data_IF_016210834038
#
_entry.id   IF_016210834038
#
_cell.length_a   1.000
_cell.length_b   1.000
_cell.length_c   1.000
_cell.angle_alpha   90.00
_cell.angle_beta   90.00
_cell.angle_gamma   90.00
#
_symmetry.space_group_name_H-M   'P 1'
#
loop_
_entity.id
_entity.type
_entity.pdbx_description
1 polymer ?
#
# COMPACT_ATOMS: atom_id res chain seq x y z
N UNK A 1 -10.94 11.11 13.46
CA UNK A 1 -11.06 9.76 13.92
C UNK A 1 -11.36 8.70 13.28
N UNK A 2 -10.32 7.80 13.51
CA UNK A 2 -9.76 6.54 12.95
C UNK A 2 -10.42 5.69 13.00
N UNK A 3 -11.59 5.22 12.07
CA UNK A 3 -12.12 4.07 12.45
C UNK A 3 -11.74 2.90 11.86
N UNK A 4 -11.97 1.59 12.62
CA UNK A 4 -10.90 0.58 12.83
C UNK A 4 -12.09 -0.48 11.56
N UNK A 5 -11.73 0.16 10.68
CA UNK A 5 -12.38 -0.68 9.45
C UNK A 5 -12.00 -1.90 9.37
N UNK A 6 -11.55 -2.59 9.86
CA UNK A 6 -10.63 -3.92 9.62
C UNK A 6 -11.47 -4.91 10.71
N UNK A 7 -11.12 -5.82 11.35
CA UNK A 7 -11.60 -6.63 12.08
C UNK A 7 -12.69 -7.01 12.50
N UNK A 8 -13.73 -6.34 11.23
CA UNK A 8 -15.18 -6.77 10.95
C UNK A 8 -15.39 -8.02 11.36
N UNK A 9 -15.20 -8.95 10.84
CA UNK A 9 -15.16 -10.77 11.02
C UNK A 9 -14.17 -11.21 11.18
N UNK A 10 -14.49 -12.31 11.76
CA UNK A 10 -13.18 -13.29 12.30
C UNK A 10 -13.48 -14.34 12.85
N UNK A 11 -12.56 -15.14 13.34
CA UNK A 11 -12.49 -16.32 14.35
C UNK A 11 -13.12 -16.31 15.68
N UNK A 12 -13.86 -15.20 15.80
CA UNK A 12 -14.90 -14.91 17.24
C UNK A 12 -16.41 -14.99 16.92
N UNK A 13 -16.21 -14.58 15.32
CA UNK A 13 -17.54 -14.86 14.60
C UNK A 13 -18.62 -16.10 15.21
N UNK A 14 -20.07 -16.12 15.89
CA UNK A 14 -20.61 -17.16 15.61
C UNK A 14 -22.09 -17.34 14.50
N UNK A 15 -22.08 -17.92 13.76
CA UNK A 15 -21.45 -19.49 13.86
C UNK A 15 -19.79 -19.12 13.21
N UNK A 16 -18.92 -20.08 13.52
CA UNK A 16 -17.82 -20.14 12.94
C UNK A 16 -17.00 -19.91 11.43
N UNK A 17 -17.36 -18.84 10.47
CA UNK A 17 -17.32 -19.18 9.03
C UNK A 17 -15.76 -18.75 8.66
N UNK A 18 -15.24 -18.80 7.53
CA UNK A 18 -14.15 -18.54 7.21
C UNK A 18 -15.01 -17.17 6.06
N UNK A 19 -14.80 -15.77 6.50
CA UNK A 19 -15.37 -14.82 6.23
C UNK A 19 -13.82 -13.58 6.04
N UNK A 20 -14.04 -12.93 5.08
CA UNK A 20 -13.35 -11.47 5.13
C UNK A 20 -13.38 -10.43 6.51
N UNK A 21 -12.14 -10.16 6.69
CA UNK A 21 -12.16 -9.04 8.10
C UNK A 21 -12.49 -7.93 7.64
N UNK A 22 -12.05 -7.50 6.11
CA UNK A 22 -12.30 -5.62 5.85
C UNK A 22 -12.93 -6.12 4.72
N UNK A 23 -14.31 -5.96 4.78
CA UNK A 23 -15.34 -5.99 3.63
C UNK A 23 -15.37 -4.53 3.20
N UNK A 24 -15.01 -4.36 1.61
CA UNK A 24 -15.54 -2.50 1.51
C UNK A 24 -16.59 -2.55 1.73
N UNK A 25 -17.91 -3.68 0.97
CA UNK A 25 -19.21 -3.60 0.49
C UNK A 25 -19.31 -4.95 1.31
N UNK A 26 -20.77 -5.20 1.62
CA UNK A 26 -21.44 -6.58 1.72
C UNK A 26 -23.10 -6.76 1.47
N UNK A 27 -23.67 -7.12 0.46
CA UNK A 27 -25.25 -6.84 0.11
C UNK A 27 -26.16 -7.39 1.77
N UNK A 28 -25.41 -8.46 1.73
CA UNK A 28 -26.05 -9.84 3.24
C UNK A 28 -25.51 -9.29 4.35
N UNK A 29 -24.74 -8.37 4.62
CA UNK A 29 -23.60 -8.14 6.12
C UNK A 29 -24.12 -6.52 6.65
N UNK A 30 -24.34 -5.94 7.35
CA UNK A 30 -24.78 -4.39 7.49
C UNK A 30 -23.02 -4.43 8.41
N UNK A 31 -22.36 -5.10 8.71
CA UNK A 31 -20.76 -5.16 8.94
C UNK A 31 -20.04 -4.43 7.70
N UNK A 32 -19.87 -3.30 6.78
CA UNK A 32 -18.82 -3.17 6.44
C UNK A 32 -18.02 -1.93 6.20
N UNK A 33 -17.23 -1.91 5.59
CA UNK A 33 -16.55 -0.72 5.84
C UNK A 33 -17.44 0.68 4.90
N UNK A 34 -17.95 0.39 4.14
CA UNK A 34 -18.84 1.39 3.23
C UNK A 34 -20.08 2.09 4.25
N UNK A 35 -20.68 0.81 4.56
CA UNK A 35 -21.92 1.18 5.91
C UNK A 35 -21.35 1.93 7.30
N UNK A 36 -20.07 1.12 7.78
CA UNK A 36 -19.72 2.35 9.06
C UNK A 36 -19.58 2.99 8.62
N UNK A 37 -19.11 3.71 7.40
CA UNK A 37 -18.30 5.00 7.71
C UNK A 37 -19.75 6.00 6.91
N UNK A 38 -20.59 5.48 6.56
CA UNK A 38 -22.31 5.79 6.23
C UNK A 38 -22.77 6.04 7.85
N UNK A 39 -22.93 5.22 8.10
CA UNK A 39 -23.65 5.58 9.82
C UNK A 39 -22.73 6.34 10.62
N UNK A 40 -21.67 6.15 10.73
CA UNK A 40 -20.81 7.61 10.91
C UNK A 40 -21.16 8.71 11.08
N UNK A 41 -21.33 9.12 9.88
CA UNK A 41 -21.70 10.16 8.84
C UNK A 41 -23.28 10.42 9.30
N UNK A 42 -23.91 9.63 9.12
CA UNK A 42 -25.32 9.84 9.68
C UNK A 42 -25.66 9.93 11.41
N UNK A 43 -24.86 9.52 11.96
CA UNK A 43 -24.43 10.25 13.37
C UNK A 43 -24.37 11.41 13.63
N UNK A 44 -23.93 12.03 12.61
CA UNK A 44 -23.49 13.74 12.62
C UNK A 44 -22.03 13.88 12.51
N UNK A 45 -21.34 13.18 12.52
CA UNK A 45 -19.47 12.76 12.39
C UNK A 45 -19.32 13.89 11.34
N UNK A 46 -18.71 14.72 10.91
CA UNK A 46 -18.68 15.19 9.82
C UNK A 46 -17.49 14.43 9.14
N UNK A 47 -17.80 14.44 8.16
CA UNK A 47 -17.31 13.23 7.24
C UNK A 47 -16.01 13.64 7.11
N UNK A 48 -14.97 14.80 6.50
CA UNK A 48 -13.76 15.19 6.69
C UNK A 48 -13.18 14.91 7.81
N UNK A 49 -13.80 14.50 9.48
CA UNK A 49 -13.50 13.82 10.45
C UNK A 49 -13.14 12.16 10.07
N UNK A 50 -13.80 11.25 9.64
CA UNK A 50 -13.54 10.02 9.21
C UNK A 50 -12.37 9.83 8.43
N UNK A 51 -11.68 8.99 9.06
CA UNK A 51 -10.33 8.56 8.76
C UNK A 51 -10.62 6.86 8.62
N UNK A 52 -10.33 6.53 6.90
CA UNK A 52 -10.57 5.04 7.10
C UNK A 52 -9.47 4.13 7.45
N UNK A 53 -9.51 2.93 8.40
CA UNK A 53 -8.54 2.38 8.33
C UNK A 53 -8.25 1.11 7.44
N UNK A 54 -7.30 1.14 6.94
CA UNK A 54 -7.32 0.00 6.23
C UNK A 54 -5.47 -0.92 6.54
N UNK A 55 -5.75 -2.19 6.65
CA UNK A 55 -5.31 -3.48 7.35
C UNK A 55 -4.37 -3.84 5.99
N UNK A 56 -3.15 -3.96 6.79
CA UNK A 56 -1.83 -4.63 5.50
C UNK A 56 -1.29 -5.86 6.44
N UNK A 57 -2.33 -7.07 6.87
CA UNK A 57 -2.22 -8.21 6.96
C UNK A 57 -3.88 -8.67 6.78
N UNK A 58 -3.54 -10.13 6.33
CA UNK A 58 -5.03 -10.59 6.37
C UNK A 58 -5.63 -11.63 7.76
N UNK A 59 -6.16 -11.90 7.58
CA UNK A 59 -6.89 -13.08 8.62
C UNK A 59 -6.90 -14.03 8.11
N UNK A 60 -6.47 -15.68 8.88
CA UNK A 60 -6.86 -17.27 8.35
C UNK A 60 -7.71 -17.75 9.42
N UNK A 61 -8.45 -18.88 8.53
CA UNK A 61 -9.50 -19.59 9.14
C UNK A 61 -8.67 -21.19 8.80
N UNK A 62 -9.16 -22.26 9.27
CA UNK A 62 -9.01 -23.45 9.11
C UNK A 62 -10.46 -24.32 9.15
N UNK A 63 -10.51 -24.31 7.69
CA UNK A 63 -12.12 -25.19 6.93
C UNK A 63 -11.62 -26.74 7.87
N UNK A 64 -13.42 -26.32 7.79
CA UNK A 64 -13.93 -27.83 8.46
C UNK A 64 -13.71 -28.55 7.29
N UNK A 65 -14.22 -28.35 5.89
CA UNK A 65 -13.77 -29.10 4.78
C UNK A 65 -13.15 -28.64 3.76
N UNK A 66 -12.01 -29.13 3.57
CA UNK A 66 -11.30 -28.31 2.58
C UNK A 66 -11.76 -28.57 1.24
N UNK A 67 -12.91 -29.10 0.88
CA UNK A 67 -13.46 -28.66 -0.89
C UNK A 67 -14.66 -27.45 -0.20
N UNK A 68 -14.63 -27.13 0.60
CA UNK A 68 -15.61 -26.20 1.16
C UNK A 68 -14.83 -24.89 1.19
N UNK A 69 -14.44 -23.75 0.21
CA UNK A 69 -13.83 -23.07 -0.24
C UNK A 69 -14.16 -21.80 -0.59
N UNK A 70 -15.42 -21.50 -0.54
CA UNK A 70 -16.00 -20.70 -0.78
C UNK A 70 -16.44 -19.77 0.67
N UNK A 71 -16.21 -18.28 0.03
CA UNK A 71 -16.82 -17.27 1.66
C UNK A 71 -17.79 -17.56 2.07
N UNK A 72 -17.89 -17.64 3.84
CA UNK A 72 -18.85 -18.74 4.16
C UNK A 72 -19.25 -20.08 5.03
N UNK A 73 -18.20 -20.45 4.33
CA UNK A 73 -17.29 -22.02 4.53
C UNK A 73 -17.60 -22.38 5.85
N UNK A 74 -17.85 -23.43 6.73
CA UNK A 74 -17.78 -23.72 8.13
C UNK A 74 -16.07 -23.91 8.19
N UNK A 75 -15.76 -23.14 9.37
CA UNK A 75 -14.36 -23.00 10.03
C UNK A 75 -14.35 -23.51 11.40
N UNK A 76 -12.98 -24.33 11.76
CA UNK A 76 -12.88 -24.79 13.17
C UNK A 76 -12.26 -23.69 13.99
N UNK A 77 -11.61 -22.58 13.72
CA UNK A 77 -11.26 -21.90 14.36
C UNK A 77 -9.94 -20.97 13.17
N UNK A 78 -8.92 -20.54 14.10
CA UNK A 78 -8.20 -19.79 13.41
C UNK A 78 -7.33 -20.33 12.39
N UNK A 79 -6.62 -20.00 11.33
CA UNK A 79 -5.82 -20.69 10.75
C UNK A 79 -3.90 -20.51 11.53
N UNK A 80 -3.56 -20.54 10.06
CA UNK A 80 -1.73 -20.30 10.39
C UNK A 80 -1.37 -19.45 11.48
N UNK A 81 -2.80 -18.13 11.21
CA UNK A 81 -2.40 -16.91 11.79
C UNK A 81 -2.43 -17.10 13.11
N UNK A 82 -2.98 -18.16 13.91
CA UNK A 82 -3.38 -18.00 15.32
C UNK A 82 -4.46 -17.24 15.87
N UNK A 83 -4.56 -15.88 14.78
CA UNK A 83 -5.56 -15.06 15.62
C UNK A 83 -4.85 -13.55 15.44
N UNK A 84 -3.40 -13.47 15.25
CA UNK A 84 -2.96 -12.73 15.04
C UNK A 84 -3.16 -11.79 13.50
N UNK A 85 -2.98 -12.49 12.45
CA UNK A 85 -3.26 -11.98 11.41
C UNK A 85 -1.80 -12.05 10.28
N UNK A 86 -2.08 -12.25 9.59
CA UNK A 86 -0.67 -13.18 8.47
C UNK A 86 -0.39 -11.45 8.15
N UNK A 87 0.64 -10.78 7.92
CA UNK A 87 1.44 -9.69 7.57
C UNK A 87 1.41 -10.14 5.64
N UNK A 88 1.06 -8.55 4.89
CA UNK A 88 1.22 -8.41 3.29
C UNK A 88 2.41 -9.08 2.93
N UNK A 89 3.73 -8.42 3.25
CA UNK A 89 4.61 -8.88 2.85
C UNK A 89 4.82 -10.52 3.11
N UNK A 90 4.41 -11.23 3.68
CA UNK A 90 4.12 -12.53 3.30
C UNK A 90 3.29 -12.76 2.83
N UNK A 91 2.10 -12.71 2.82
CA UNK A 91 1.17 -13.04 1.22
C UNK A 91 1.63 -12.77 -0.03
N UNK A 92 2.39 -11.66 -0.31
CA UNK A 92 2.60 -11.57 -1.71
C UNK A 92 4.33 -12.64 -1.72
N UNK A 93 4.74 -13.26 -0.78
CA UNK A 93 5.31 -14.19 -1.08
C UNK A 93 4.77 -15.60 -2.07
N UNK A 94 3.68 -16.04 -0.52
CA UNK A 94 3.01 -17.12 -1.21
C UNK A 94 2.36 -16.58 -2.65
N UNK A 95 1.73 -15.55 -3.19
CA UNK A 95 1.03 -15.12 -4.23
C UNK A 95 2.03 -15.36 -5.10
N UNK A 96 3.33 -15.20 -5.02
CA UNK A 96 4.34 -15.36 -5.84
C UNK A 96 5.33 -16.55 -6.19
N UNK A 97 5.27 -17.38 -5.06
CA UNK A 97 5.46 -19.19 -4.81
C UNK A 97 3.58 -19.44 -5.29
N UNK A 98 2.75 -19.26 -6.17
CA UNK A 98 1.97 -19.80 -7.29
C UNK A 98 0.69 -20.23 -6.37
N UNK A 99 0.26 -19.44 -5.41
CA UNK A 99 -0.87 -19.13 -4.77
C UNK A 99 -1.76 -18.12 -5.65
N UNK A 100 -2.97 -18.78 -5.74
CA UNK A 100 -3.89 -18.55 -6.93
C UNK A 100 -5.03 -17.67 -5.89
N UNK A 101 -4.84 -16.25 -5.63
CA UNK A 101 -5.62 -15.36 -5.26
C UNK A 101 -7.03 -15.40 -5.91
N UNK A 102 -8.02 -15.21 -5.38
CA UNK A 102 -9.29 -15.00 -5.87
C UNK A 102 -9.87 -13.76 -5.30
N UNK A 103 -11.44 -13.36 -6.04
CA UNK A 103 -11.45 -11.91 -5.71
C UNK A 103 -13.29 -12.18 -5.16
N UNK A 104 -13.88 -11.90 -4.37
CA UNK A 104 -15.14 -11.35 -3.89
C UNK A 104 -15.62 -9.88 -4.41
N UNK A 105 -16.43 -10.35 -5.68
CA UNK A 105 -16.67 -9.55 -6.23
C UNK A 105 -17.77 -7.92 -5.25
N UNK A 106 -18.89 -8.91 -4.57
CA UNK A 106 -19.70 -7.93 -3.97
C UNK A 106 -19.12 -7.68 -2.78
N UNK A 107 -17.70 -7.65 -2.16
CA UNK A 107 -17.50 -7.39 -1.32
C UNK A 107 -16.11 -6.34 -1.32
N UNK A 108 -15.59 -6.99 -2.67
CA UNK A 108 -14.74 -5.91 -3.28
C UNK A 108 -13.11 -6.16 -2.63
N UNK A 109 -12.91 -7.46 -2.02
CA UNK A 109 -11.86 -7.86 -1.10
C UNK A 109 -11.64 -9.46 -2.31
N UNK A 110 -9.93 -9.82 -1.73
CA UNK A 110 -9.21 -11.08 -2.35
C UNK A 110 -9.30 -11.93 -1.07
N UNK A 111 -9.50 -13.63 -1.65
CA UNK A 111 -9.08 -14.17 -0.66
C UNK A 111 -8.28 -15.38 -1.43
N UNK A 112 -7.15 -16.35 -0.34
CA UNK A 112 -6.73 -17.41 -1.65
C UNK A 112 -7.48 -18.75 -0.47
N UNK A 113 -7.10 -19.81 -0.99
CA UNK A 113 -6.86 -21.17 -0.01
C UNK A 113 -5.64 -22.13 -0.73
N UNK A 114 -5.24 -22.53 0.46
CA UNK A 114 -4.05 -23.49 0.36
C UNK A 114 -4.57 -25.18 1.44
N UNK A 115 -4.76 -25.93 0.46
CA UNK A 115 -5.20 -26.80 1.42
C UNK A 115 -6.67 -26.60 2.33
N UNK A 116 -6.42 -26.53 3.95
CA UNK A 116 -7.72 -26.33 4.42
C UNK A 116 -7.34 -24.99 5.14
N UNK A 117 -6.43 -24.37 5.13
CA UNK A 117 -6.36 -22.86 5.78
C UNK A 117 -7.36 -21.76 4.17
N UNK A 118 -7.95 -21.01 4.60
CA UNK A 118 -8.47 -20.02 4.24
C UNK A 118 -7.63 -18.62 4.61
N UNK A 119 -7.58 -17.74 3.66
CA UNK A 119 -6.92 -16.38 4.23
C UNK A 119 -7.58 -15.19 3.36
N UNK A 120 -8.38 -14.43 4.00
CA UNK A 120 -8.65 -13.11 3.44
C UNK A 120 -8.23 -11.90 3.84
N UNK A 121 -7.68 -11.22 2.73
CA UNK A 121 -6.85 -9.83 2.80
C UNK A 121 -6.88 -8.72 1.90
N UNK A 122 -5.77 -8.08 1.95
CA UNK A 122 -5.99 -6.38 1.16
C UNK A 122 -4.91 -6.91 -0.15
N UNK A 123 -4.90 -6.72 -1.12
CA UNK A 123 -4.31 -6.60 -1.99
C UNK A 123 -4.48 -5.07 -2.94
N UNK A 124 -3.49 -4.97 -3.86
CA UNK A 124 -3.44 -3.76 -4.49
C UNK A 124 -4.65 -3.23 -4.80
N UNK A 125 -5.42 -4.01 -5.62
CA UNK A 125 -6.91 -3.48 -5.92
C UNK A 125 -7.81 -3.17 -4.67
N UNK A 126 -7.91 -4.22 -3.71
CA UNK A 126 -8.93 -3.32 -2.91
C UNK A 126 -8.39 -2.42 -1.96
N UNK A 127 -7.15 -2.13 -1.97
CA UNK A 127 -6.81 -1.18 -0.74
C UNK A 127 -6.84 -0.06 -2.26
N UNK A 128 -6.75 0.21 -3.63
CA UNK A 128 -7.11 0.93 -4.42
C UNK A 128 -8.45 1.35 -3.99
N UNK A 129 -9.50 0.37 -4.66
CA UNK A 129 -10.95 1.06 -4.11
C UNK A 129 -11.43 1.20 -2.61
N UNK A 130 -10.81 0.82 -1.53
CA UNK A 130 -10.96 1.21 -0.52
C UNK A 130 -10.38 3.08 -0.04
N UNK A 131 -9.77 3.13 -0.96
CA UNK A 131 -8.65 4.96 -0.72
C UNK A 131 -10.21 5.45 -1.95
N UNK A 132 -10.39 4.80 -3.08
CA UNK A 132 -11.70 5.78 -3.74
C UNK A 132 -12.47 6.20 -3.36
N UNK A 133 -13.10 4.83 -2.32
CA UNK A 133 -14.34 5.77 -1.30
C UNK A 133 -14.33 6.18 -0.65
N UNK A 134 -13.09 6.39 -0.06
CA UNK A 134 -12.52 7.76 0.87
C UNK A 134 -12.62 9.28 0.12
N UNK A 135 -12.16 9.08 -1.18
CA UNK A 135 -12.17 10.12 -2.24
C UNK A 135 -13.39 10.85 -2.72
N UNK A 136 -14.68 9.61 -3.24
CA UNK A 136 -15.53 9.99 -3.78
C UNK A 136 -16.67 10.12 -2.70
N UNK A 137 -16.03 9.84 -1.36
CA UNK A 137 -17.35 10.62 -0.28
C UNK A 137 -16.43 11.82 0.50
N UNK A 138 -15.46 12.20 0.03
CA UNK A 138 -15.11 13.19 0.89
C UNK A 138 -14.01 12.80 2.30
N UNK A 139 -14.11 11.85 2.48
CA UNK A 139 -13.76 11.65 4.14
C UNK A 139 -12.31 12.17 4.23
N UNK A 140 -12.23 12.06 5.70
CA UNK A 140 -10.74 12.91 6.06
C UNK A 140 -9.81 12.05 5.63
N UNK A 141 -9.69 10.68 5.01
CA UNK A 141 -8.17 9.94 4.90
C UNK A 141 -8.26 8.78 5.28
N UNK A 142 -7.15 8.10 5.35
CA UNK A 142 -6.61 6.63 5.40
C UNK A 142 -5.65 6.88 6.75
N UNK A 143 -6.12 5.76 7.52
CA UNK A 143 -4.99 5.21 8.42
C UNK A 143 -4.15 3.87 7.99
N UNK A 144 -3.27 3.67 8.16
CA UNK A 144 -2.71 2.49 8.28
C UNK A 144 -2.37 1.42 9.42
N UNK A 145 -2.36 0.34 8.93
CA UNK A 145 -2.33 -0.91 10.56
C UNK A 145 -1.81 -2.47 9.31
N UNK A 146 -0.08 -1.87 9.80
CA UNK A 146 0.36 -1.21 9.99
C UNK A 146 2.04 -1.56 9.11
N UNK A 147 2.85 0.08 9.09
CA UNK A 147 3.39 -0.23 8.12
C UNK A 147 4.41 -0.99 7.92
N UNK A 148 5.20 -1.68 8.73
CA UNK A 148 5.74 -2.89 8.77
C UNK A 148 5.48 -3.84 8.27
N UNK A 149 4.03 -3.93 7.69
CA UNK A 149 3.52 -5.14 7.24
C UNK A 149 3.35 -4.99 6.17
N UNK A 150 3.57 -3.73 5.33
CA UNK A 150 3.78 -3.56 3.90
C UNK A 150 5.20 -4.17 3.18
N UNK A 151 5.13 -4.54 2.14
CA UNK A 151 6.25 -4.99 1.22
C UNK A 151 7.19 -3.84 1.27
N UNK A 152 8.17 -3.28 2.26
CA UNK A 152 8.80 -2.03 2.49
C UNK A 152 9.90 -2.25 2.08
N UNK A 153 10.27 -3.29 1.74
CA UNK A 153 11.65 -3.89 0.56
C UNK A 153 11.59 -4.11 -0.63
N UNK A 154 10.68 -4.45 -1.30
CA UNK A 154 10.11 -4.21 -2.98
C UNK A 154 10.58 -5.35 -2.91
N UNK A 155 10.49 -6.54 -2.43
CA UNK A 155 11.06 -7.93 -2.86
C UNK A 155 9.49 -8.54 -3.75
N UNK A 156 8.17 -7.91 -3.70
CA UNK A 156 7.36 -8.58 -4.47
C UNK A 156 6.73 -7.78 -5.73
N UNK A 157 7.35 -6.56 -5.52
CA UNK A 157 7.64 -4.98 -6.65
C UNK A 157 7.95 -3.93 -5.99
N UNK A 158 7.32 -2.81 -6.46
CA UNK A 158 7.54 -2.07 -5.58
C UNK A 158 7.47 -1.84 -4.38
N UNK A 159 8.37 -1.13 -3.91
CA UNK A 159 8.70 -0.75 -2.36
C UNK A 159 7.42 -0.20 -1.89
N UNK A 160 6.55 -0.03 -0.53
CA UNK A 160 5.31 0.25 -0.02
C UNK A 160 4.16 -0.04 -1.02
N UNK A 161 4.11 -1.06 -1.97
CA UNK A 161 3.10 -1.19 -2.62
C UNK A 161 1.91 -1.09 -2.09
N UNK A 162 1.62 -1.74 -1.17
CA UNK A 162 0.44 -0.87 -0.36
C UNK A 162 -0.06 0.53 -0.38
N UNK A 163 1.01 1.12 0.23
CA UNK A 163 1.12 2.58 0.84
C UNK A 163 1.16 3.11 -0.70
N UNK A 164 1.43 2.79 -1.24
CA UNK A 164 1.54 3.79 -2.76
C UNK A 164 -0.43 3.68 -3.69
N UNK A 165 -0.71 2.36 -3.43
CA UNK A 165 -2.01 2.36 -3.67
C UNK A 165 -3.28 3.02 -3.08
N UNK A 166 -3.00 3.38 -2.22
CA UNK A 166 -3.77 4.07 -0.86
C UNK A 166 -3.48 5.37 -1.76
N UNK A 167 -2.68 6.17 -1.79
CA UNK A 167 -2.47 7.45 -3.06
C UNK A 167 -2.86 7.67 -3.88
N UNK A 168 -2.92 6.27 -4.76
CA UNK A 168 -3.65 6.24 -6.26
C UNK A 168 -4.86 6.37 -6.07
N UNK A 169 -5.22 5.32 -5.03
CA UNK A 169 -6.58 5.80 -4.91
C UNK A 169 -7.37 7.02 -4.08
N UNK A 170 -6.73 7.40 -3.37
CA UNK A 170 -7.03 8.89 -2.82
C UNK A 170 -7.44 10.25 -4.28
N UNK A 171 -6.73 9.85 -5.16
CA UNK A 171 -6.68 10.89 -6.47
C UNK A 171 -5.45 11.27 -6.94
N UNK A 172 -6.05 11.97 -8.12
CA UNK A 172 -5.22 12.80 -8.61
C UNK A 172 -4.10 14.08 -8.00
N UNK A 173 -4.74 14.70 -7.41
CA UNK A 173 -4.14 15.81 -6.79
C UNK A 173 -3.37 15.49 -5.80
N UNK A 174 -3.16 14.20 -5.29
CA UNK A 174 -3.04 13.75 -3.72
C UNK A 174 -2.24 12.77 -4.54
N UNK A 175 -1.98 12.17 -5.27
CA UNK A 175 -0.76 11.77 -6.39
C UNK A 175 0.38 12.73 -7.10
N UNK A 176 0.08 13.86 -7.62
CA UNK A 176 0.67 14.95 -7.69
C UNK A 176 1.55 15.60 -7.08
N UNK A 177 1.05 15.63 -6.07
CA UNK A 177 1.61 16.48 -4.85
C UNK A 177 2.44 15.20 -3.95
N UNK A 178 2.18 14.26 -4.01
CA UNK A 178 3.12 13.49 -3.43
C UNK A 178 4.18 13.16 -4.42
N UNK A 179 4.38 13.28 -5.45
CA UNK A 179 5.40 13.25 -6.71
C UNK A 179 6.49 14.31 -6.37
N UNK A 180 5.68 15.75 -6.49
CA UNK A 180 6.30 16.89 -5.85
C UNK A 180 7.14 16.74 -5.05
N UNK A 181 6.42 16.46 -3.67
CA UNK A 181 6.80 16.08 -2.99
C UNK A 181 8.33 15.24 -2.51
N UNK A 182 8.03 14.11 -3.06
CA UNK A 182 8.83 13.18 -2.91
C UNK A 182 9.81 13.88 -4.36
N UNK A 183 10.24 14.20 -4.88
CA UNK A 183 11.41 15.10 -5.45
C UNK A 183 11.85 15.71 -4.93
N UNK A 184 10.93 16.67 -4.62
CA UNK A 184 11.55 18.22 -3.51
C UNK A 184 12.11 17.43 -2.43
N UNK A 185 11.98 16.18 -1.71
CA UNK A 185 12.88 15.80 -0.56
C UNK A 185 14.26 15.12 -1.47
N UNK A 186 14.00 14.32 -2.47
CA UNK A 186 15.61 14.04 -3.30
C UNK A 186 16.50 15.07 -3.60
N UNK A 187 15.89 16.43 -4.55
CA UNK A 187 16.70 17.40 -4.64
C UNK A 187 17.63 17.55 -3.20
N UNK A 188 16.82 18.39 -2.11
CA UNK A 188 17.21 18.29 -0.87
C UNK A 188 18.14 17.39 -0.27
N UNK A 189 18.21 16.31 -0.28
CA UNK A 189 18.94 15.45 0.47
C UNK A 189 20.32 15.44 -0.48
N UNK A 190 19.92 15.75 -2.09
CA UNK A 190 21.37 14.96 -2.83
C UNK A 190 21.93 17.02 -3.12
N UNK A 191 21.27 17.82 -2.57
CA UNK A 191 21.86 19.45 -2.64
C UNK A 191 23.16 19.08 -0.89
N UNK A 192 22.10 18.48 0.07
CA UNK A 192 23.15 18.59 0.99
C UNK A 192 24.28 17.27 0.81
N UNK A 193 24.27 16.32 0.23
CA UNK A 193 25.20 15.79 0.02
C UNK A 193 26.51 16.41 -0.89
N UNK A 194 26.06 17.20 -1.72
CA UNK A 194 27.16 18.30 -2.97
C UNK A 194 27.80 18.67 -1.71
N UNK A 195 26.95 19.88 -0.90
CA UNK A 195 27.76 20.62 0.44
C UNK A 195 28.52 19.77 0.80
N UNK A 196 27.92 18.82 1.42
CA UNK A 196 29.16 17.86 2.15
C UNK A 196 30.46 17.04 1.56
N UNK A 197 30.07 16.62 1.16
CA UNK A 197 31.38 16.13 -0.39
C UNK A 197 31.78 17.55 -0.58
N UNK A 198 31.61 18.42 -1.03
CA UNK A 198 32.43 20.14 -1.55
C UNK A 198 33.47 20.37 0.02
N UNK A 199 33.04 20.18 0.87
CA UNK A 199 34.09 20.42 2.14
C UNK A 199 34.75 19.23 2.36
N UNK A 200 34.12 17.89 2.22
CA UNK A 200 35.52 16.66 1.96
C UNK A 200 36.38 17.07 1.08
N UNK A 201 36.30 17.55 0.11
CA UNK A 201 37.26 18.03 -1.14
C UNK A 201 38.36 18.81 -0.58
N UNK A 202 37.74 19.95 -0.02
CA UNK A 202 39.02 21.14 0.29
C UNK A 202 39.73 20.01 1.57
N UNK A 203 39.15 19.85 2.82
CA UNK A 203 39.57 19.14 3.93
C UNK A 203 40.85 17.98 3.34
N UNK A 204 40.44 17.22 2.10
CA UNK A 204 41.52 16.32 1.60
C UNK A 204 42.49 16.57 1.37
N UNK A 205 42.28 18.24 0.38
CA UNK A 205 43.47 18.96 -0.54
C UNK A 205 44.09 19.40 0.57
N UNK A 206 43.73 20.21 1.88
CA UNK A 206 44.43 20.37 3.22
C UNK A 206 45.30 19.66 3.61
N UNK A 207 45.09 18.51 3.66
CA UNK A 207 46.12 17.66 4.58
C UNK A 207 46.61 16.57 3.47
N UNK A 208 46.97 17.14 2.13
CA UNK A 208 47.51 16.67 0.98
C UNK A 208 47.30 15.68 0.27
N UNK A 209 45.84 14.57 0.41
CA UNK A 209 45.39 13.09 0.55
C UNK A 209 44.96 13.69 -1.19
N UNK A 210 45.44 13.68 -1.97
CA UNK A 210 44.91 13.66 -3.25
C UNK A 210 44.27 12.58 -4.05
N UNK A 211 44.56 11.11 -3.47
CA UNK A 211 43.51 10.15 -3.60
C UNK A 211 42.04 10.16 -2.84
N UNK A 212 42.06 10.57 -1.83
CA UNK A 212 41.03 10.74 -1.49
C UNK A 212 40.05 12.12 -1.87
N UNK A 213 40.65 13.29 -2.12
CA UNK A 213 40.18 14.76 -3.01
C UNK A 213 39.72 13.90 -4.55
N UNK A 214 40.31 13.27 -5.27
CA UNK A 214 40.10 13.18 -6.49
C UNK A 214 38.85 12.25 -6.37
N UNK A 215 39.14 10.92 -5.19
CA UNK A 215 37.56 10.19 -5.30
C UNK A 215 36.85 11.25 -4.94
N UNK A 216 36.30 11.97 -3.69
CA UNK A 216 35.50 12.87 -3.86
C UNK A 216 34.88 14.04 -5.04
N UNK A 217 35.64 14.56 -5.67
CA UNK A 217 35.66 14.90 -6.79
C UNK A 217 34.67 14.24 -7.83
N UNK A 218 34.93 13.00 -8.20
CA UNK A 218 33.90 11.97 -8.79
C UNK A 218 32.86 12.05 -8.06
N UNK A 219 32.67 11.99 -7.39
CA UNK A 219 31.24 11.35 -6.29
C UNK A 219 30.09 12.66 -6.18
N UNK A 220 31.25 14.23 -6.37
CA UNK A 220 30.42 15.46 -6.57
C UNK A 220 29.70 15.41 -8.06
N UNK A 221 30.93 15.00 -8.56
CA UNK A 221 30.53 14.59 -10.26
C UNK A 221 28.68 14.22 -10.58
N UNK A 222 29.19 13.04 -9.63
CA UNK A 222 27.69 11.87 -10.14
C UNK A 222 26.66 12.86 -9.45
N UNK A 223 27.15 13.24 -8.45
CA UNK A 223 25.69 13.79 -7.50
C UNK A 223 25.35 14.69 -7.93
N UNK A 224 26.26 15.78 -8.48
CA UNK A 224 25.58 17.09 -9.81
C UNK A 224 25.01 16.66 -11.29
N UNK A 225 25.24 15.29 -11.47
CA UNK A 225 24.53 14.48 -12.82
C UNK A 225 23.17 14.03 -12.16
N UNK A 226 23.26 13.45 -11.23
CA UNK A 226 22.07 12.42 -10.10
C UNK A 226 20.89 13.60 -10.08
N UNK A 227 21.30 15.04 -9.65
CA UNK A 227 20.93 16.17 -9.52
C UNK A 227 20.02 16.93 -11.05
N UNK A 228 21.27 17.06 -12.06
CA UNK A 228 20.73 17.47 -13.16
C UNK A 228 19.49 16.33 -13.85
N UNK A 229 19.88 15.34 -13.68
CA UNK A 229 19.01 14.43 -14.16
C UNK A 229 17.68 14.30 -13.49
N UNK A 230 17.54 14.32 -12.22
CA UNK A 230 15.97 14.24 -11.58
C UNK A 230 15.56 15.82 -11.78
N UNK A 231 16.21 17.04 -11.92
CA UNK A 231 15.41 17.96 -12.56
C UNK A 231 14.74 18.12 -13.64
N UNK A 232 15.23 17.22 -15.32
CA UNK A 232 14.64 17.14 -16.07
C UNK A 232 13.41 16.33 -15.96
N UNK A 233 13.60 15.27 -15.14
CA UNK A 233 12.57 14.23 -14.98
C UNK A 233 11.34 15.08 -14.48
N UNK A 234 11.53 15.67 -13.29
CA UNK A 234 10.85 16.51 -12.97
C UNK A 234 10.26 17.45 -14.18
N UNK A 235 10.65 18.37 -14.97
CA UNK A 235 9.95 19.27 -15.81
C UNK A 235 9.32 18.56 -16.52
N UNK A 236 9.91 17.14 -17.03
CA UNK A 236 9.09 16.44 -18.29
C UNK A 236 7.61 15.82 -17.51
N UNK A 237 7.99 15.33 -15.92
CA UNK A 237 6.64 14.65 -15.00
C UNK A 237 5.98 15.84 -15.04
N UNK A 238 6.21 17.00 -14.43
CA UNK A 238 5.45 17.97 -14.78
C UNK A 238 4.88 18.58 -16.04
N UNK A 239 5.21 18.48 -16.93
CA UNK A 239 4.75 18.86 -18.41
C UNK A 239 3.74 17.49 -18.41
N UNK A 240 3.71 16.54 -18.38
CA UNK A 240 3.10 14.99 -18.42
C UNK A 240 2.10 15.15 -17.12
N UNK A 241 1.76 16.03 -16.30
CA UNK A 241 0.77 15.46 -15.34
C UNK A 241 0.22 16.71 -15.50
N UNK A 242 0.38 17.71 -16.23
CA UNK A 242 -0.55 18.80 -17.01
C UNK A 242 -1.37 18.71 -17.91
N UNK A 243 -0.76 17.71 -18.45
CA UNK A 243 -1.39 16.94 -20.12
C UNK A 243 -2.17 16.11 -20.35
N UNK A 244 -1.79 15.21 -19.35
CA UNK A 244 -2.59 13.80 -19.49
C UNK A 244 -2.87 13.51 -18.06
N UNK A 245 -4.51 13.15 -17.83
CA UNK A 245 -4.94 12.68 -16.66
C UNK A 245 -4.85 11.34 -16.59
N UNK A 246 -3.71 10.76 -16.73
CA UNK A 246 -3.32 9.03 -16.55
C UNK A 246 -1.54 9.23 -17.20
N UNK A 247 -0.70 9.03 -16.11
CA UNK A 247 0.10 8.57 -16.07
C UNK A 247 1.55 9.44 -16.04
N UNK A 248 2.13 9.10 -14.51
CA UNK A 248 3.68 9.46 -14.74
C UNK A 248 4.79 8.54 -13.67
N UNK A 249 4.13 7.29 -13.13
CA UNK A 249 4.80 5.90 -12.74
C UNK A 249 4.12 5.19 -13.67
N UNK A 250 5.09 3.57 -13.34
CA UNK A 250 4.13 2.86 -14.12
C UNK A 250 2.73 2.64 -14.42
N UNK A 251 2.69 1.97 -15.21
CA UNK A 251 0.95 1.61 -15.96
C UNK A 251 0.29 1.24 -14.44
N UNK A 252 -0.72 1.97 -13.97
CA UNK A 252 -1.63 1.34 -12.85
C UNK A 252 -2.24 0.57 -13.29
N UNK A 253 -1.88 -1.03 -12.07
CA UNK A 253 -2.08 -2.62 -13.16
C UNK A 253 -3.70 -2.49 -13.35
N UNK A 254 -3.86 -2.93 -14.16
CA UNK A 254 -5.41 -3.35 -14.40
C UNK A 254 -6.11 -4.02 -12.89
N UNK A 255 -7.25 -3.47 -12.02
CA UNK A 255 -8.02 -4.23 -11.13
C UNK A 255 -7.94 -5.34 -11.29
N UNK A 256 -8.42 -6.03 -12.47
CA UNK A 256 -8.47 -7.50 -12.31
C UNK A 256 -7.03 -8.84 -12.76
N UNK A 257 -6.19 -7.80 -12.43
CA UNK A 257 -4.84 -8.76 -12.46
C UNK A 257 -4.43 -9.33 -11.18
N UNK A 258 -3.80 -10.42 -10.73
CA UNK A 258 -3.15 -10.59 -9.74
C UNK A 258 -2.06 -9.96 -9.18
N UNK A 259 -1.87 -9.48 -7.78
CA UNK A 259 -1.46 -8.15 -7.04
C UNK A 259 -0.01 -8.52 -7.48
N UNK A 260 0.74 -9.79 -7.09
CA UNK A 260 1.91 -9.77 -7.51
C UNK A 260 2.35 -10.87 -7.98
N UNK A 261 1.95 -11.16 -9.07
CA UNK A 261 2.46 -12.14 -9.64
C UNK A 261 3.22 -11.44 -10.98
N UNK A 262 4.54 -12.43 -11.50
CA UNK A 262 5.27 -12.29 -12.57
C UNK A 262 4.79 -11.84 -14.01
#
# INVERSE_FOLDING_TARGET
>A
FNLKTYDLHGHWDEPMAAVHHSPLTHADSPININTLARSWAEAGVPKNMLVLGIPYYGRSFRLQNPNMTMPGAPALGPGSDGGEGIPVNKICHLIRGGVQEQYIPEQKVPYFVMGDEWVGFDNLRSVREKAMLVASNHLGGVALWTLDQDDHRGVCGEKWSITFEVIHGLGRAEYVDYVAAKQESLRTLINHKIVHTSKEIGYYSDVQNSTMAARKEAELEQLQNDLATLQDQQQKQWMQVQRSATLGGKAIPPLDQPSWKL
#
